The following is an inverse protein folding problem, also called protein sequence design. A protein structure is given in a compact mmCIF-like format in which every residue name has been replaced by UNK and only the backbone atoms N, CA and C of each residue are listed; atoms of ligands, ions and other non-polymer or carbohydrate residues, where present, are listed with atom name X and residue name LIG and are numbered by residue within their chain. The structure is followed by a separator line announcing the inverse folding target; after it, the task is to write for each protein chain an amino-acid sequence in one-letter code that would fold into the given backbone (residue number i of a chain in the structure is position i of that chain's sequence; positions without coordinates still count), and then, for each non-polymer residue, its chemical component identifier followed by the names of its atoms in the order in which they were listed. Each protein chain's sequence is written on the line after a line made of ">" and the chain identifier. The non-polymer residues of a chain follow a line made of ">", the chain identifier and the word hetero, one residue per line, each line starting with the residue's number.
data_IF_305953112453
#
_entry.id   IF_305953112453
#
_cell.length_a   1.000
_cell.length_b   1.000
_cell.length_c   1.000
_cell.angle_alpha   90.00
_cell.angle_beta   90.00
_cell.angle_gamma   90.00
#
_symmetry.space_group_name_H-M   'P 1'
#
loop_
_entity.id
_entity.type
_entity.pdbx_description
1 polymer ?
#
# COMPACT_ATOMS: atom_id res chain seq x y z
N UNK A 1 -8.11 -3.23 -11.81
CA UNK A 1 -9.64 -2.88 -10.84
C UNK A 1 -10.27 -3.99 -10.64
N UNK A 2 -10.65 -4.10 -9.36
CA UNK A 2 -11.37 -5.00 -8.61
C UNK A 2 -12.83 -4.38 -8.28
N UNK A 3 -14.02 -4.85 -8.58
CA UNK A 3 -15.19 -4.63 -8.06
C UNK A 3 -15.71 -5.56 -7.01
N UNK A 4 -15.77 -5.07 -5.43
CA UNK A 4 -15.78 -6.07 -4.52
C UNK A 4 -17.35 -6.45 -4.45
N UNK A 5 -18.05 -7.44 -4.10
CA UNK A 5 -19.12 -7.74 -4.29
C UNK A 5 -19.52 -7.52 -2.99
N UNK A 6 -21.15 -6.82 -3.27
CA UNK A 6 -21.67 -6.84 -1.12
C UNK A 6 -21.13 -8.10 -0.40
N UNK A 7 -20.64 -8.16 0.90
CA UNK A 7 -20.45 -8.90 1.78
C UNK A 7 -21.03 -8.82 3.23
N UNK A 8 -22.34 -9.48 3.88
CA UNK A 8 -22.95 -9.79 4.94
C UNK A 8 -22.21 -10.23 6.08
N UNK A 9 -21.98 -10.12 6.57
CA UNK A 9 -21.74 -10.97 8.39
C UNK A 9 -22.64 -11.95 8.56
N UNK A 10 -22.78 -13.06 8.66
CA UNK A 10 -23.81 -13.08 9.48
C UNK A 10 -23.77 -13.43 10.64
N UNK A 11 -24.86 -12.83 12.02
CA UNK A 11 -23.92 -12.52 13.38
C UNK A 11 -24.39 -13.94 14.27
N UNK A 12 -24.19 -15.10 13.26
CA UNK A 12 -24.48 -16.35 13.76
C UNK A 12 -23.29 -17.17 13.77
N UNK A 13 -22.24 -17.31 12.58
CA UNK A 13 -20.85 -18.12 12.60
C UNK A 13 -19.45 -16.90 12.15
N UNK A 14 -19.96 -15.85 11.95
CA UNK A 14 -18.67 -15.00 11.82
C UNK A 14 -18.08 -15.43 10.20
N UNK A 15 -18.51 -15.97 9.41
CA UNK A 15 -17.72 -16.57 8.37
C UNK A 15 -19.15 -15.24 7.30
N UNK A 16 -18.09 -14.82 6.30
CA UNK A 16 -18.62 -14.07 5.76
C UNK A 16 -19.56 -15.05 4.64
N UNK A 17 -20.93 -14.66 4.08
CA UNK A 17 -21.87 -15.33 3.39
C UNK A 17 -21.73 -14.69 1.87
N UNK A 18 -21.27 -15.26 0.96
CA UNK A 18 -21.24 -14.85 -0.23
C UNK A 18 -23.12 -14.96 -0.24
N UNK A 19 -23.87 -13.65 -0.84
CA UNK A 19 -25.38 -13.83 -1.17
C UNK A 19 -25.26 -14.17 -2.00
N UNK A 20 -26.13 -15.55 -2.45
CA UNK A 20 -26.54 -15.76 -3.83
C UNK A 20 -28.27 -14.52 -3.97
N UNK A 21 -27.27 -13.91 -4.66
CA UNK A 21 -28.71 -13.18 -5.66
C UNK A 21 -29.27 -13.80 -6.75
N UNK A 22 -31.12 -13.70 -6.75
CA UNK A 22 -31.48 -14.16 -8.11
C UNK A 22 -31.68 -13.25 -9.02
N UNK A 23 -30.31 -12.25 -9.31
CA UNK A 23 -30.57 -11.49 -10.20
C UNK A 23 -29.08 -11.23 -10.70
N UNK A 24 -29.03 -10.77 -12.58
CA UNK A 24 -27.48 -10.57 -12.83
C UNK A 24 -27.56 -9.08 -13.04
N UNK A 25 -26.38 -8.49 -13.24
CA UNK A 25 -26.41 -7.07 -13.80
C UNK A 25 -24.96 -7.06 -14.88
N UNK A 26 -25.91 -6.07 -15.79
CA UNK A 26 -25.16 -5.88 -16.94
C UNK A 26 -24.59 -4.53 -16.47
N UNK A 27 -23.05 -4.18 -17.45
CA UNK A 27 -22.69 -2.65 -17.22
C UNK A 27 -21.14 -2.62 -18.21
N UNK A 28 -21.12 -1.56 -18.73
CA UNK A 28 -20.10 -1.31 -19.71
C UNK A 28 -19.27 -0.36 -18.66
N UNK A 29 -17.65 -1.20 -19.47
CA UNK A 29 -16.56 -0.07 -18.36
C UNK A 29 -15.99 0.87 -20.05
N UNK A 30 -16.04 1.78 -19.77
CA UNK A 30 -15.12 2.86 -20.78
C UNK A 30 -13.76 3.27 -19.84
N UNK A 31 -13.06 2.85 -20.99
CA UNK A 31 -11.33 3.00 -20.52
C UNK A 31 -11.17 4.44 -21.27
N UNK A 32 -10.31 5.20 -20.32
CA UNK A 32 -9.79 6.43 -20.92
C UNK A 32 -9.08 6.25 -22.11
N UNK A 33 -9.14 7.64 -22.96
CA UNK A 33 -8.70 7.33 -24.31
C UNK A 33 -6.85 7.79 -24.10
N UNK A 34 -6.73 8.27 -23.26
CA UNK A 34 -5.41 8.42 -22.93
C UNK A 34 -5.10 7.13 -22.14
N UNK A 35 -5.64 6.16 -22.17
CA UNK A 35 -4.63 4.95 -21.35
C UNK A 35 -4.46 4.24 -22.92
N UNK A 36 -2.97 4.04 -23.23
CA UNK A 36 -2.23 3.32 -24.41
C UNK A 36 -2.49 1.77 -23.54
N UNK A 37 -3.64 1.21 -24.03
CA UNK A 37 -4.14 -0.61 -23.65
C UNK A 37 -3.07 -1.20 -24.74
N UNK A 38 -2.83 -2.24 -24.07
CA UNK A 38 -1.91 -3.43 -24.66
C UNK A 38 -2.49 -4.46 -24.63
N UNK A 39 -3.32 -5.12 -22.91
CA UNK A 39 -3.89 -6.28 -23.13
C UNK A 39 -4.75 -5.84 -21.96
N UNK A 40 -6.26 -6.31 -22.30
CA UNK A 40 -7.22 -6.43 -21.31
C UNK A 40 -7.81 -8.39 -20.85
N UNK A 41 -7.75 -8.93 -20.00
CA UNK A 41 -7.78 -10.03 -19.48
C UNK A 41 -9.17 -9.92 -18.05
N UNK A 42 -10.05 -10.61 -17.79
CA UNK A 42 -10.73 -11.09 -16.93
C UNK A 42 -10.94 -12.45 -16.42
N UNK A 43 -10.03 -12.07 -15.48
CA UNK A 43 -9.41 -14.07 -14.74
C UNK A 43 -10.93 -14.52 -14.58
N UNK A 44 -12.08 -13.52 -13.82
CA UNK A 44 -12.99 -13.51 -13.53
C UNK A 44 -13.90 -14.05 -13.99
N UNK A 45 -14.73 -13.40 -14.74
CA UNK A 45 -15.93 -13.37 -15.42
C UNK A 45 -15.63 -13.72 -17.21
N UNK A 46 -16.69 -14.25 -18.17
CA UNK A 46 -16.59 -14.08 -19.39
C UNK A 46 -16.97 -11.83 -19.46
N UNK A 47 -15.86 -11.68 -20.30
CA UNK A 47 -16.54 -9.75 -20.78
C UNK A 47 -16.24 -9.98 -22.65
N UNK A 48 -17.34 -9.04 -22.83
CA UNK A 48 -17.35 -8.81 -24.36
C UNK A 48 -16.38 -7.70 -24.72
N UNK A 49 -15.20 -7.45 -24.99
CA UNK A 49 -14.27 -6.39 -25.78
C UNK A 49 -15.17 -5.89 -27.26
N UNK A 50 -15.90 -4.64 -26.95
CA UNK A 50 -16.84 -4.20 -27.90
C UNK A 50 -15.55 -3.20 -28.94
N UNK A 51 -14.72 -2.51 -28.55
CA UNK A 51 -13.49 -1.95 -28.98
C UNK A 51 -12.16 -1.54 -27.64
N UNK A 52 -11.36 -0.99 -28.31
CA UNK A 52 -9.98 -1.36 -27.52
C UNK A 52 -10.47 -0.17 -26.31
N UNK A 53 -11.48 -0.11 -26.22
CA UNK A 53 -11.78 1.21 -24.90
C UNK A 53 -13.15 1.07 -24.17
N UNK A 54 -13.88 0.24 -24.64
CA UNK A 54 -15.43 -0.24 -24.45
C UNK A 54 -15.14 -2.34 -23.85
N UNK A 55 -15.73 -1.91 -23.15
CA UNK A 55 -16.40 -3.72 -22.35
C UNK A 55 -17.50 -3.66 -21.88
N UNK A 56 -18.32 -4.63 -22.38
CA UNK A 56 -19.62 -4.96 -22.06
C UNK A 56 -19.64 -6.46 -20.91
N UNK A 57 -20.28 -6.65 -20.26
CA UNK A 57 -20.56 -7.61 -18.77
C UNK A 57 -21.90 -7.55 -19.08
N UNK A 58 -21.98 -8.74 -19.23
CA UNK A 58 -23.24 -9.27 -19.28
C UNK A 58 -23.43 -10.70 -18.22
N UNK A 59 -24.76 -10.23 -17.85
CA UNK A 59 -25.39 -11.79 -16.94
C UNK A 59 -24.08 -11.47 -15.12
N UNK A 60 -23.21 -10.60 -15.05
CA UNK A 60 -22.57 -10.65 -14.20
C UNK A 60 -23.52 -11.35 -12.92
N UNK A 61 -22.67 -12.25 -12.34
CA UNK A 61 -23.23 -12.88 -11.35
C UNK A 61 -22.57 -12.50 -10.00
N UNK A 62 -23.45 -11.08 -9.04
CA UNK A 62 -22.85 -11.24 -7.90
C UNK A 62 -21.99 -12.28 -6.87
N UNK A 63 -21.98 -13.73 -7.06
CA UNK A 63 -20.93 -14.26 -6.05
C UNK A 63 -19.73 -14.38 -6.16
N UNK A 64 -19.09 -14.11 -6.95
CA UNK A 64 -17.45 -13.58 -7.09
C UNK A 64 -17.35 -12.05 -7.17
N UNK A 65 -16.42 -11.52 -6.90
CA UNK A 65 -15.84 -10.50 -7.45
C UNK A 65 -15.06 -10.34 -8.43
N UNK A 66 -15.53 -8.93 -9.31
CA UNK A 66 -14.94 -8.95 -10.87
C UNK A 66 -13.75 -8.48 -10.45
N UNK A 67 -12.85 -8.99 -11.13
CA UNK A 67 -11.63 -8.83 -11.65
C UNK A 67 -11.61 -8.08 -12.97
N UNK A 68 -10.25 -7.03 -13.29
CA UNK A 68 -10.41 -6.59 -14.82
C UNK A 68 -8.67 -6.15 -14.75
N UNK A 69 -8.27 -6.89 -15.21
CA UNK A 69 -6.73 -6.64 -15.75
C UNK A 69 -6.38 -6.15 -17.16
N UNK A 70 -5.81 -5.10 -16.55
CA UNK A 70 -5.57 -3.87 -17.66
C UNK A 70 -3.81 -3.95 -18.08
N UNK A 71 -3.25 -4.23 -18.84
CA UNK A 71 -1.63 -4.35 -19.28
C UNK A 71 -1.72 -2.93 -19.90
N UNK A 72 -1.31 -2.07 -19.87
CA UNK A 72 -0.26 -0.53 -20.75
C UNK A 72 0.89 -1.09 -21.31
N UNK A 73 0.46 -0.53 -22.81
CA UNK A 73 1.71 -0.39 -23.48
C UNK A 73 3.07 0.27 -23.66
N UNK A 74 3.04 1.57 -22.47
CA UNK A 74 3.99 2.18 -21.93
C UNK A 74 4.18 2.30 -20.35
N UNK A 75 5.14 2.30 -19.78
CA UNK A 75 5.26 2.44 -18.29
C UNK A 75 4.44 3.46 -18.07
N UNK A 76 3.90 3.56 -16.41
CA UNK A 76 3.23 4.69 -16.35
C UNK A 76 4.00 6.61 -16.06
N UNK A 77 3.43 6.82 -17.24
CA UNK A 77 3.79 8.05 -17.41
C UNK A 77 3.11 9.15 -16.63
N UNK A 78 3.68 10.28 -16.14
CA UNK A 78 2.78 11.06 -15.00
C UNK A 78 1.78 11.75 -15.59
N UNK A 79 0.66 12.07 -15.03
CA UNK A 79 -0.65 12.50 -15.43
C UNK A 79 -1.34 13.03 -14.55
N UNK A 80 -2.23 13.99 -14.81
CA UNK A 80 -3.41 15.19 -14.75
C UNK A 80 -4.76 14.78 -15.14
N UNK A 81 -5.47 14.57 -14.62
CA UNK A 81 -6.86 14.27 -15.39
C UNK A 81 -8.10 15.20 -14.56
N UNK A 82 -8.75 15.65 -15.11
CA UNK A 82 -10.09 17.13 -14.73
C UNK A 82 -11.19 16.41 -14.77
N UNK A 83 -12.09 16.32 -13.60
CA UNK A 83 -12.92 16.06 -13.14
C UNK A 83 -14.14 17.10 -13.04
N UNK A 84 -15.58 17.07 -12.88
CA UNK A 84 -16.30 17.66 -11.55
C UNK A 84 -17.27 16.68 -11.19
N UNK A 85 -17.08 17.20 -9.71
CA UNK A 85 -17.92 16.49 -8.65
C UNK A 85 -19.20 17.00 -9.25
N UNK A 86 -20.58 15.95 -8.32
CA UNK A 86 -21.92 15.63 -8.63
C UNK A 86 -22.45 17.48 -8.43
N UNK A 87 -21.44 18.03 -6.84
CA UNK A 87 -22.28 19.78 -6.76
C UNK A 87 -21.24 20.85 -7.50
N UNK A 88 -20.83 20.30 -8.42
CA UNK A 88 -20.14 21.31 -9.88
C UNK A 88 -18.44 21.63 -9.48
N UNK A 89 -18.01 21.20 -8.55
CA UNK A 89 -16.85 21.78 -8.02
C UNK A 89 -16.03 20.72 -9.20
N UNK A 90 -14.59 21.54 -9.43
CA UNK A 90 -13.97 20.99 -10.72
C UNK A 90 -12.65 19.90 -8.97
N UNK A 91 -12.40 18.75 -10.03
CA UNK A 91 -11.65 17.97 -9.31
C UNK A 91 -10.68 17.52 -10.01
N UNK A 92 -9.13 17.90 -9.53
CA UNK A 92 -7.75 17.25 -10.23
C UNK A 92 -6.91 15.86 -9.17
N UNK A 93 -7.03 14.87 -10.44
CA UNK A 93 -6.24 13.90 -9.99
C UNK A 93 -5.49 13.82 -10.62
N UNK A 94 -3.85 13.94 -9.68
CA UNK A 94 -2.91 13.48 -10.21
C UNK A 94 -2.01 12.67 -10.15
N UNK A 95 -1.19 11.64 -11.37
CA UNK A 95 -0.91 10.45 -10.58
C UNK A 95 0.51 10.83 -11.42
N UNK A 96 2.18 10.36 -10.50
CA UNK A 96 3.26 11.11 -10.68
C UNK A 96 4.13 10.09 -10.47
N UNK A 97 4.83 9.61 -11.85
CA UNK A 97 6.05 8.48 -11.96
C UNK A 97 7.34 9.27 -11.86
N UNK A 98 7.89 9.09 -11.14
CA UNK A 98 9.46 9.78 -10.78
C UNK A 98 10.05 9.07 -11.94
N UNK A 99 10.98 9.57 -12.89
CA UNK A 99 11.87 8.64 -13.98
C UNK A 99 12.91 8.44 -12.32
N UNK A 100 13.46 7.52 -12.06
CA UNK A 100 14.77 7.24 -11.22
C UNK A 100 15.37 6.89 -11.80
N UNK A 101 16.73 7.81 -12.35
CA UNK A 101 17.46 7.27 -12.46
C UNK A 101 18.22 6.27 -11.85
N UNK A 102 18.55 5.00 -12.29
CA UNK A 102 19.04 3.93 -11.02
C UNK A 102 20.81 3.95 -11.26
N UNK A 103 21.28 5.22 -10.57
CA UNK A 103 22.29 5.23 -10.19
C UNK A 103 22.61 4.46 -8.75
N UNK A 104 22.44 3.30 -9.14
CA UNK A 104 22.92 2.77 -8.04
C UNK A 104 24.60 3.16 -7.58
N UNK A 105 24.47 3.91 -7.19
CA UNK A 105 26.26 4.12 -6.50
C UNK A 105 26.38 3.34 -5.16
N UNK A 106 27.28 2.36 -5.01
CA UNK A 106 27.50 1.37 -4.02
C UNK A 106 27.93 2.30 -2.47
N UNK A 107 27.13 2.99 -2.37
CA UNK A 107 27.19 4.12 -1.26
C UNK A 107 26.53 3.59 -0.12
N UNK A 108 26.67 3.55 1.08
CA UNK A 108 26.16 3.23 2.42
C UNK A 108 25.16 4.11 2.67
N UNK A 109 24.24 3.35 2.59
CA UNK A 109 22.77 4.19 3.03
C UNK A 109 22.47 4.11 4.34
N UNK A 110 21.57 4.92 4.78
CA UNK A 110 20.54 5.56 5.65
C UNK A 110 19.14 4.73 5.71
N UNK A 111 18.60 4.10 6.51
CA UNK A 111 17.40 3.26 6.39
C UNK A 111 16.37 3.71 7.24
N UNK A 112 15.73 4.14 7.49
CA UNK A 112 14.81 4.30 8.71
C UNK A 112 13.11 3.87 9.09
N UNK A 113 12.75 2.59 9.57
CA UNK A 113 12.24 1.93 9.92
C UNK A 113 10.59 3.17 10.57
N UNK A 114 9.77 3.09 10.02
CA UNK A 114 8.78 3.78 10.85
C UNK A 114 7.66 2.98 11.11
N UNK A 115 7.03 2.67 12.08
CA UNK A 115 6.68 1.26 12.85
C UNK A 115 5.14 1.87 13.29
N UNK A 116 3.47 1.66 12.45
CA UNK A 116 2.69 2.01 13.22
C UNK A 116 2.41 1.39 14.15
N UNK A 117 2.63 1.63 15.79
CA UNK A 117 1.95 1.14 16.81
C UNK A 117 0.64 1.47 16.86
N UNK A 118 -0.58 2.07 16.85
CA UNK A 118 -1.91 2.43 16.73
C UNK A 118 -2.23 1.18 17.66
N UNK A 119 -3.41 1.77 17.85
CA UNK A 119 -4.72 0.33 18.27
C UNK A 119 -5.26 -0.64 17.15
N UNK A 120 -5.32 0.20 15.95
CA UNK A 120 -6.00 -0.69 14.57
C UNK A 120 -4.91 -1.75 14.35
N UNK A 121 -3.81 -1.59 14.64
CA UNK A 121 -2.35 -2.54 14.52
C UNK A 121 -2.39 -3.57 15.27
N UNK A 122 -3.41 -3.97 16.32
CA UNK A 122 -3.54 -4.62 17.63
C UNK A 122 -4.02 -6.45 16.93
N UNK A 123 -2.85 -6.93 17.16
CA UNK A 123 -2.50 -8.72 17.45
C UNK A 123 -2.31 -9.04 16.09
N UNK A 124 -2.86 -9.31 15.05
CA UNK A 124 -2.20 -10.17 13.52
C UNK A 124 -1.16 -9.34 12.90
N UNK A 125 -2.03 -7.98 12.74
CA UNK A 125 -0.93 -6.83 12.16
C UNK A 125 -0.08 -6.68 12.65
N UNK A 126 0.09 -6.51 13.32
CA UNK A 126 1.70 -5.68 14.55
C UNK A 126 2.36 -6.94 14.27
N UNK A 127 2.27 -8.61 14.86
CA UNK A 127 2.83 -9.39 14.51
C UNK A 127 3.60 -9.61 13.00
N UNK A 128 3.19 -9.63 12.00
CA UNK A 128 3.14 -9.17 10.48
C UNK A 128 4.23 -8.34 10.78
N UNK A 129 3.77 -7.40 10.85
CA UNK A 129 4.66 -6.09 10.72
C UNK A 129 6.28 -6.36 11.30
N UNK A 130 6.11 -6.53 12.48
CA UNK A 130 6.99 -6.71 13.28
C UNK A 130 8.26 -8.01 12.59
N UNK A 131 7.65 -9.13 11.87
CA UNK A 131 8.16 -10.06 11.15
C UNK A 131 8.91 -9.81 9.82
N UNK A 132 8.11 -8.89 9.27
CA UNK A 132 8.38 -8.12 8.16
C UNK A 132 9.75 -7.01 8.24
N UNK A 133 9.43 -6.11 8.75
CA UNK A 133 10.67 -5.26 9.19
C UNK A 133 11.88 -6.16 9.83
N UNK A 134 11.98 -7.17 10.78
CA UNK A 134 13.11 -7.53 10.88
C UNK A 134 13.63 -8.38 9.33
N UNK A 135 12.74 -8.93 8.84
CA UNK A 135 12.97 -9.41 7.27
C UNK A 135 13.48 -8.50 6.50
N UNK A 136 13.28 -7.37 6.11
CA UNK A 136 13.82 -5.70 5.74
C UNK A 136 15.65 -5.59 6.66
N UNK A 137 15.47 -5.67 7.88
CA UNK A 137 16.30 -5.40 8.43
C UNK A 137 17.92 -6.40 8.22
N UNK A 138 17.50 -8.23 8.11
CA UNK A 138 18.34 -8.50 7.68
C UNK A 138 18.75 -8.61 5.94
N UNK A 139 18.14 -7.43 5.33
CA UNK A 139 18.65 -7.61 3.92
C UNK A 139 19.58 -6.22 3.60
N UNK A 140 20.02 -5.57 4.70
CA UNK A 140 20.95 -4.80 4.91
C UNK A 140 22.02 -5.23 4.42
N UNK A 141 23.14 -4.28 3.79
CA UNK A 141 24.60 -4.89 3.65
C UNK A 141 25.34 -3.82 4.81
N UNK A 142 26.69 -4.93 5.17
CA UNK A 142 27.91 -4.41 5.95
C UNK A 142 28.01 -2.99 5.47
N UNK A 143 28.12 -1.73 5.99
CA UNK A 143 28.37 -0.18 6.01
C UNK A 143 27.10 0.21 6.10
N UNK A 144 25.84 -0.42 5.63
CA UNK A 144 24.62 0.71 6.51
C UNK A 144 24.24 0.61 7.70
N UNK A 145 23.51 2.27 7.62
CA UNK A 145 22.98 2.33 9.30
C UNK A 145 21.47 2.23 8.81
N UNK A 146 21.27 2.09 10.10
CA UNK A 146 19.25 2.09 10.20
C UNK A 146 18.75 3.09 11.68
N UNK A 147 17.81 3.28 11.76
CA UNK A 147 17.37 3.58 12.84
C UNK A 147 15.51 2.95 12.85
N UNK A 148 15.10 3.01 13.61
CA UNK A 148 13.71 2.54 14.05
C UNK A 148 12.85 3.56 14.85
N UNK A 149 11.38 4.32 14.51
CA UNK A 149 10.60 5.00 14.69
C UNK A 149 9.36 4.06 15.10
N UNK A 150 8.89 4.22 16.56
CA UNK A 150 7.73 3.48 16.73
C UNK A 150 6.68 4.41 16.95
N UNK A 151 5.45 4.44 16.29
CA UNK A 151 4.35 5.80 16.62
C UNK A 151 3.34 5.42 16.88
N UNK A 152 2.46 6.23 17.54
CA UNK A 152 0.58 6.05 18.13
C UNK A 152 0.50 7.40 17.60
N UNK A 153 0.17 7.91 19.24
CA UNK A 153 -0.10 9.37 19.53
C UNK A 153 0.75 10.11 19.84
N UNK A 154 2.07 9.03 19.79
CA UNK A 154 3.12 9.48 19.97
C UNK A 154 4.02 9.22 19.15
N UNK A 155 5.35 9.60 19.32
CA UNK A 155 6.74 8.66 18.90
C UNK A 155 7.57 8.56 19.81
N UNK A 156 8.33 7.60 19.57
CA UNK A 156 9.96 7.06 20.02
C UNK A 156 10.53 6.41 19.20
N UNK A 157 11.68 6.69 19.04
CA UNK A 157 12.97 6.94 18.29
C UNK A 157 13.96 5.02 19.08
N UNK A 158 14.14 4.26 18.31
CA UNK A 158 15.35 3.20 18.85
C UNK A 158 16.30 3.39 19.40
N UNK A 159 17.04 4.59 18.49
CA UNK A 159 18.34 5.02 18.99
C UNK A 159 18.55 6.70 18.89
N UNK A 160 19.53 7.59 19.50
CA UNK A 160 19.33 8.96 19.50
C UNK A 160 20.05 9.21 17.65
N UNK A 161 20.56 8.16 17.28
CA UNK A 161 21.29 8.78 15.98
C UNK A 161 20.71 7.30 14.80
N UNK A 162 21.29 7.03 13.48
CA UNK A 162 21.33 5.89 12.99
C UNK A 162 22.40 5.07 13.49
N UNK A 163 22.24 4.08 13.62
CA UNK A 163 23.24 3.30 14.20
C UNK A 163 23.92 1.70 12.82
N UNK A 164 25.18 1.73 12.85
CA UNK A 164 25.68 0.85 11.99
C UNK A 164 24.85 -0.53 11.91
N UNK A 165 24.60 -1.33 10.68
CA UNK A 165 23.92 -2.68 10.61
C UNK A 165 25.29 -3.43 11.21
N UNK A 166 25.25 -4.35 11.99
CA UNK A 166 26.18 -5.46 12.58
C UNK A 166 25.15 -6.06 13.02
N UNK A 167 25.86 -7.63 13.68
CA UNK A 167 25.10 -8.51 14.46
C UNK A 167 24.71 -7.94 15.61
N UNK A 168 25.39 -7.23 16.49
CA UNK A 168 24.76 -6.81 17.71
C UNK A 168 23.81 -5.89 17.80
N UNK A 169 23.91 -4.69 16.64
CA UNK A 169 22.74 -4.01 16.45
C UNK A 169 21.61 -4.47 16.29
N UNK A 170 21.38 -5.54 15.29
CA UNK A 170 20.63 -6.24 14.55
C UNK A 170 19.99 -6.89 15.87
N UNK A 171 20.86 -7.31 16.62
CA UNK A 171 19.99 -8.21 18.02
C UNK A 171 19.56 -7.27 18.77
N UNK A 172 19.80 -6.22 19.18
CA UNK A 172 19.26 -4.68 20.14
C UNK A 172 17.87 -4.52 19.06
N UNK A 173 18.35 -4.52 17.59
CA UNK A 173 16.73 -3.85 17.01
C UNK A 173 15.87 -5.04 16.75
N UNK A 174 16.38 -6.25 17.18
CA UNK A 174 15.20 -7.07 16.63
C UNK A 174 14.36 -7.36 18.31
N UNK A 175 15.37 -7.03 19.71
CA UNK A 175 14.97 -7.04 21.35
C UNK A 175 13.81 -5.65 21.00
N UNK A 176 14.02 -4.55 20.60
CA UNK A 176 13.42 -3.47 20.05
C UNK A 176 12.08 -4.01 19.80
N UNK A 177 12.18 -4.26 18.32
CA UNK A 177 10.69 -4.77 17.60
C UNK A 177 10.19 -5.32 18.10
N UNK A 178 10.40 -6.69 19.56
CA UNK A 178 9.77 -7.40 20.14
C UNK A 178 8.98 -6.82 21.20
N UNK A 179 9.65 -6.28 21.53
CA UNK A 179 9.41 -5.00 22.93
C UNK A 179 7.67 -4.58 22.13
N UNK A 180 7.66 -3.80 21.37
CA UNK A 180 6.28 -3.44 20.81
C UNK A 180 4.99 -3.45 20.76
N UNK A 181 4.45 -2.35 21.66
CA UNK A 181 2.66 -3.08 21.51
C UNK A 181 1.92 -2.10 20.95
N UNK A 182 1.01 -2.64 20.31
CA UNK A 182 0.08 -1.71 19.46
C UNK A 182 -0.92 -1.20 20.76
N UNK A 183 -1.39 0.17 20.71
CA UNK A 183 -1.74 1.16 21.86
C UNK A 183 -2.41 2.55 21.04
N UNK A 184 -3.07 3.25 21.89
CA UNK A 184 -3.36 4.59 21.35
C UNK A 184 -4.01 4.66 19.98
N UNK A 185 -4.08 6.28 19.78
CA UNK A 185 -4.19 6.55 18.28
C UNK A 185 -3.26 6.39 17.37
N UNK A 186 -3.52 7.49 16.21
CA UNK A 186 -2.34 7.38 15.04
C UNK A 186 -1.97 9.02 14.71
N UNK A 187 -0.50 8.83 14.82
CA UNK A 187 -0.24 10.50 14.34
C UNK A 187 0.81 10.69 14.16
N UNK A 188 0.72 10.51 12.37
CA UNK A 188 1.89 9.80 11.30
C UNK A 188 2.50 11.32 11.42
N UNK A 189 2.19 12.43 11.34
CA UNK A 189 3.05 13.52 10.71
C UNK A 189 3.76 13.96 11.35
N UNK A 190 4.11 13.99 12.65
CA UNK A 190 5.28 14.15 13.37
C UNK A 190 6.53 12.92 13.45
N UNK A 191 6.48 11.86 13.33
CA UNK A 191 7.56 10.70 12.75
C UNK A 191 7.90 10.97 11.42
N UNK A 192 7.09 11.60 10.52
CA UNK A 192 7.39 11.79 9.38
C UNK A 192 8.06 13.29 8.84
N UNK A 193 7.61 13.93 9.66
CA UNK A 193 8.72 15.28 9.71
C UNK A 193 10.30 15.13 10.53
N UNK A 194 10.24 13.72 11.93
CA UNK A 194 11.08 14.13 12.39
C UNK A 194 12.11 13.18 11.40
N UNK A 195 11.82 12.30 10.75
CA UNK A 195 12.54 11.66 9.29
C UNK A 195 13.18 12.43 8.72
N UNK A 196 12.18 13.56 8.17
CA UNK A 196 12.83 14.57 7.10
C UNK A 196 13.53 15.65 7.75
N UNK A 197 13.48 15.75 8.84
CA UNK A 197 14.64 16.95 9.54
C UNK A 197 15.92 16.67 8.94
N UNK A 198 16.57 15.77 9.14
CA UNK A 198 18.29 15.93 8.93
C UNK A 198 17.82 15.89 7.55
N UNK A 199 18.74 16.84 6.79
CA UNK A 199 18.80 17.04 5.28
C UNK A 199 19.90 15.62 4.51
N UNK A 200 19.89 14.79 5.15
CA UNK A 200 20.76 13.53 4.96
C UNK A 200 19.72 12.24 3.27
N UNK A 201 20.40 11.95 2.90
CA UNK A 201 20.04 11.33 2.06
C UNK A 201 19.64 9.84 3.02
N UNK A 202 18.04 9.20 2.90
CA UNK A 202 17.30 8.33 3.45
C UNK A 202 16.28 7.66 3.11
N UNK A 203 16.53 6.14 2.74
CA UNK A 203 15.78 5.26 2.53
C UNK A 203 14.55 5.50 4.01
N UNK A 204 13.18 5.73 3.47
CA UNK A 204 12.34 5.81 5.12
C UNK A 204 11.41 4.60 4.35
N UNK A 205 11.38 3.66 5.07
CA UNK A 205 10.01 2.50 4.98
C UNK A 205 9.09 2.46 6.38
N UNK A 206 7.53 3.07 5.42
CA UNK A 206 6.41 2.89 6.22
C UNK A 206 5.82 2.06 6.58
N UNK A 207 5.51 1.19 7.74
CA UNK A 207 4.68 -0.34 8.26
C UNK A 207 3.30 0.62 8.68
N UNK A 208 2.47 0.32 8.22
CA UNK A 208 1.20 0.59 8.19
C UNK A 208 -0.30 0.06 7.58
N UNK A 209 -1.02 0.04 8.60
CA UNK A 209 -2.29 -0.61 8.12
C UNK A 209 -3.34 0.79 6.87
N UNK A 210 -2.31 2.23 7.47
CA UNK A 210 -3.90 2.88 6.31
C UNK A 210 -4.98 3.49 7.24
N UNK A 211 -4.84 3.14 8.86
CA UNK A 211 -6.29 3.66 9.21
C UNK A 211 -6.17 4.96 10.34
#
# INVERSE_FOLDING_TARGET
>A
PTLVTPRYKSNVTNKLIYGKTNYTVDFTINIDKTLNVENINCPSHKINIIDEKNIKVENYDLSKDFKLDIKLKNELSSKAITSKTRDGKDMLYLSFMPEIDDVYEDSEKEYLFLIDISGSMMGVKLEETKRAVIECLKQLDEGDKFNIIAFDHEFEVMSAHAIEYNEKNMQEAERYINSLHAAGGTEILNPIKFALYENTEKVILLFTDGQ
#
